data_IF_101335046489
#
_entry.id   IF_101335046489
#
_cell.length_a   1.000
_cell.length_b   1.000
_cell.length_c   1.000
_cell.angle_alpha   90.00
_cell.angle_beta   90.00
_cell.angle_gamma   90.00
#
_symmetry.space_group_name_H-M   'P 1'
#
loop_
_entity.id
_entity.type
_entity.pdbx_description
1 polymer ?
#
# COMPACT_ATOMS: atom_id res chain seq x y z
N UNK A 1 2.85 -14.39 -11.54
CA UNK A 1 3.15 -12.89 -11.42
C UNK A 1 1.66 -12.05 -10.96
N UNK A 2 0.59 -12.56 -11.37
CA UNK A 2 -0.42 -11.48 -11.12
C UNK A 2 -1.37 -11.84 -9.97
N UNK A 3 -1.33 -13.56 -9.59
CA UNK A 3 -1.56 -13.95 -8.23
C UNK A 3 -1.50 -13.09 -7.21
N UNK A 4 -0.21 -13.21 -7.50
CA UNK A 4 1.26 -13.04 -5.40
C UNK A 4 0.51 -11.53 -5.44
N UNK A 5 0.47 -10.66 -6.67
CA UNK A 5 0.15 -9.14 -6.82
C UNK A 5 -1.39 -8.75 -6.22
N UNK A 6 -1.83 -9.54 -6.00
CA UNK A 6 -3.50 -9.49 -6.30
C UNK A 6 -3.63 -10.00 -4.71
N UNK A 7 -3.12 -10.79 -4.13
CA UNK A 7 -2.90 -11.43 -2.62
C UNK A 7 -2.21 -10.49 -1.79
N UNK A 8 -1.64 -10.18 -2.26
CA UNK A 8 -0.64 -8.81 -1.27
C UNK A 8 -1.49 -7.59 -1.51
N UNK A 9 -2.23 -7.30 -2.39
CA UNK A 9 -3.11 -6.36 -1.78
C UNK A 9 -4.23 -6.59 -1.31
N UNK A 10 -4.84 -7.92 -1.01
CA UNK A 10 -6.28 -8.05 -0.32
C UNK A 10 -5.42 -7.92 1.19
N UNK A 11 -4.13 -8.53 1.46
CA UNK A 11 -3.93 -8.64 2.59
C UNK A 11 -3.44 -7.51 2.89
N UNK A 12 -2.81 -6.35 2.52
CA UNK A 12 -2.67 -5.02 2.79
C UNK A 12 -3.65 -4.03 2.74
N UNK A 13 -4.95 -4.27 2.04
CA UNK A 13 -6.28 -4.31 2.17
C UNK A 13 -7.04 -4.21 3.51
N UNK A 14 -6.69 -5.54 3.84
CA UNK A 14 -7.33 -6.39 5.37
C UNK A 14 -6.76 -5.52 6.41
N UNK A 15 -5.39 -5.73 6.21
CA UNK A 15 -4.24 -4.68 7.48
C UNK A 15 -4.69 -3.20 7.76
N UNK A 16 -4.92 -3.09 6.44
CA UNK A 16 -5.12 -1.14 6.60
C UNK A 16 -6.79 -0.84 7.26
N UNK A 17 -7.58 -1.81 6.38
CA UNK A 17 -8.85 -1.72 6.62
C UNK A 17 -8.80 -2.14 8.54
N UNK A 18 -8.66 -2.90 9.17
CA UNK A 18 -7.93 -3.26 10.57
C UNK A 18 -7.62 -2.04 11.06
N UNK A 19 -5.98 -1.47 10.46
CA UNK A 19 -5.54 -0.76 11.56
C UNK A 19 -5.49 0.53 10.28
N UNK A 20 -6.91 1.76 10.54
CA UNK A 20 -6.99 3.09 9.26
C UNK A 20 -5.56 3.85 9.38
N UNK A 21 -5.30 4.08 11.17
CA UNK A 21 -4.43 4.78 11.52
C UNK A 21 -2.83 4.30 10.36
N UNK A 22 -2.60 3.46 10.23
CA UNK A 22 -1.55 3.09 9.54
C UNK A 22 -1.46 3.63 8.90
N UNK A 23 -2.89 3.00 7.70
CA UNK A 23 -2.80 3.84 6.50
C UNK A 23 -2.90 5.08 6.27
N UNK A 24 -3.36 5.89 7.50
CA UNK A 24 -2.88 7.13 7.38
C UNK A 24 -1.56 8.21 7.99
N UNK A 25 -1.14 7.52 8.32
CA UNK A 25 0.29 7.61 8.84
C UNK A 25 1.17 7.09 7.21
N UNK A 26 1.27 6.20 6.74
CA UNK A 26 1.69 5.88 5.29
C UNK A 26 1.37 7.01 4.20
N UNK A 27 -0.02 7.27 4.05
CA UNK A 27 -0.28 8.20 3.41
C UNK A 27 0.09 10.00 3.91
N UNK A 28 0.66 10.19 5.08
CA UNK A 28 1.03 11.25 5.74
C UNK A 28 2.52 11.25 5.29
N UNK A 29 2.81 10.32 5.13
CA UNK A 29 4.47 9.81 4.38
C UNK A 29 4.51 10.71 2.95
N UNK A 30 3.76 10.06 2.26
CA UNK A 30 3.58 10.46 0.89
C UNK A 30 3.24 11.65 0.59
N UNK A 31 4.27 12.75 -0.27
CA UNK A 31 3.75 13.99 -0.94
C UNK A 31 3.13 14.33 -1.60
N UNK A 32 1.54 13.56 -1.82
CA UNK A 32 0.39 13.64 -3.00
C UNK A 32 -0.77 13.61 -1.59
N UNK A 33 -1.44 14.63 -1.31
CA UNK A 33 -2.86 15.01 -0.83
C UNK A 33 -3.37 14.00 -1.56
N UNK A 34 -4.21 13.27 -0.75
CA UNK A 34 -5.30 12.07 -1.32
C UNK A 34 -6.37 12.88 -1.66
N UNK A 35 -6.48 12.35 -2.89
CA UNK A 35 -7.88 13.08 -3.03
C UNK A 35 -9.52 12.43 -2.67
N UNK A 36 -10.29 13.72 -2.16
CA UNK A 36 -11.07 13.05 -0.90
C UNK A 36 -12.29 12.10 -1.46
N UNK A 37 -12.07 11.66 -2.92
CA UNK A 37 -12.91 10.19 -3.14
C UNK A 37 -11.96 8.93 -3.12
N UNK A 38 -11.56 9.01 -2.40
CA UNK A 38 -9.89 7.36 -2.11
C UNK A 38 -10.18 6.91 -0.85
N UNK A 39 -10.47 5.91 -0.64
CA UNK A 39 -10.61 5.38 0.72
C UNK A 39 -9.29 5.52 1.33
N UNK A 40 -8.42 5.76 2.41
CA UNK A 40 -7.48 5.69 2.84
C UNK A 40 -6.82 4.25 2.73
N UNK A 41 -7.48 3.09 3.13
CA UNK A 41 -6.88 2.10 3.22
C UNK A 41 -6.50 1.26 1.64
N UNK A 42 -7.15 1.71 0.75
CA UNK A 42 -7.22 1.45 -0.88
C UNK A 42 -6.01 2.36 -1.87
N UNK A 43 -5.89 3.56 -1.41
CA UNK A 43 -4.45 4.40 -1.04
C UNK A 43 -3.25 4.02 -0.60
N UNK A 44 -3.36 3.49 0.65
CA UNK A 44 -2.46 2.74 1.53
C UNK A 44 -1.76 1.25 0.65
N UNK A 45 -2.97 0.74 0.08
CA UNK A 45 -2.69 -0.88 -0.55
C UNK A 45 -1.34 -0.64 -1.78
N UNK A 46 -2.69 0.32 -2.39
CA UNK A 46 -1.81 0.94 -3.63
C UNK A 46 -0.48 1.13 -3.75
N UNK A 47 -0.46 2.33 -2.38
CA UNK A 47 0.91 2.50 -2.55
C UNK A 47 1.83 1.57 -1.82
N UNK A 48 1.71 0.84 -1.51
CA UNK A 48 2.34 -0.43 -0.55
C UNK A 48 2.86 -1.25 -2.18
N UNK A 49 1.66 -1.71 -2.78
CA UNK A 49 2.01 -2.22 -4.16
C UNK A 49 2.99 -1.62 -5.25
N UNK A 50 2.78 -0.32 -5.13
CA UNK A 50 3.90 0.59 -6.21
C UNK A 50 5.07 0.54 -5.60
N UNK A 51 5.48 0.51 -4.45
CA UNK A 51 6.42 0.89 -3.51
C UNK A 51 7.40 -1.26 -3.21
N UNK A 52 6.46 -1.79 -3.61
CA UNK A 52 6.84 -3.36 -3.58
C UNK A 52 6.66 -3.52 -5.16
N UNK A 53 6.41 -2.94 -5.96
CA UNK A 53 7.33 -2.87 -7.35
C UNK A 53 8.57 -1.93 -7.41
N UNK A 54 8.68 -1.72 -7.38
CA UNK A 54 9.52 -0.06 -7.70
C UNK A 54 11.15 -1.15 -6.82
N UNK A 55 10.82 -1.67 -5.47
CA UNK A 55 11.45 -1.85 -4.90
C UNK A 55 12.13 -3.51 -5.20
N UNK A 56 11.14 -4.10 -6.08
CA UNK A 56 11.48 -5.61 -6.26
C UNK A 56 12.39 -5.36 -7.85
N UNK A 57 12.37 -4.49 -8.34
CA UNK A 57 13.60 -3.94 -9.39
C UNK A 57 14.88 -3.76 -8.65
N UNK A 58 14.35 -3.07 -7.49
CA UNK A 58 15.67 -2.33 -6.97
C UNK A 58 16.62 -2.69 -6.08
N UNK A 59 15.69 -3.66 -4.75
CA UNK A 59 16.13 -4.67 -3.75
C UNK A 59 15.55 -5.30 -2.97
N UNK A 60 15.42 -6.49 -2.84
CA UNK A 60 14.87 -6.97 -2.13
C UNK A 60 15.22 -7.20 -0.96
N UNK A 61 14.63 -6.11 0.52
CA UNK A 61 14.81 -5.74 1.56
C UNK A 61 14.23 -6.62 2.15
N UNK A 62 14.30 -7.84 2.62
CA UNK A 62 14.05 -8.84 3.22
C UNK A 62 13.96 -8.67 4.56
N UNK A 63 12.69 -8.80 5.63
CA UNK A 63 12.80 -8.88 7.17
C UNK A 63 13.00 -10.30 7.20
#
# INVERSE_FOLDING_TARGET
MRAILQQLHREQLEHFKAKPAEAESLLKTGNTKRGENISAPEAAAATVLAQALLNHDGCVVKR
#
